data_IF_981970790471
#
_entry.id   IF_981970790471
#
_cell.length_a   1.000
_cell.length_b   1.000
_cell.length_c   1.000
_cell.angle_alpha   90.00
_cell.angle_beta   90.00
_cell.angle_gamma   90.00
#
_symmetry.space_group_name_H-M   'P 1'
#
loop_
_entity.id
_entity.type
_entity.pdbx_description
1 polymer ?
#
# COMPACT_ATOMS: atom_id res chain seq x y z
N UNK A 1 -34.81 11.86 16.32
CA UNK A 1 -33.55 12.00 15.97
C UNK A 1 -32.93 10.52 17.44
N UNK A 2 -32.88 9.60 16.35
CA UNK A 2 -32.28 8.16 17.15
C UNK A 2 -30.88 8.26 17.20
N UNK A 3 -30.10 8.31 18.17
CA UNK A 3 -29.04 8.01 17.86
C UNK A 3 -28.90 6.26 17.67
N UNK A 4 -27.88 6.32 16.41
CA UNK A 4 -27.66 5.05 16.37
C UNK A 4 -26.83 4.12 17.30
N UNK A 5 -26.83 3.50 18.00
CA UNK A 5 -26.10 2.50 18.68
C UNK A 5 -24.89 1.93 17.58
N UNK A 6 -23.95 2.07 17.66
CA UNK A 6 -22.93 1.51 16.60
C UNK A 6 -22.93 0.07 17.34
N UNK A 7 -23.30 -1.02 16.67
CA UNK A 7 -23.44 -2.38 17.09
C UNK A 7 -22.26 -3.01 16.78
N UNK A 8 -21.72 -3.60 17.94
CA UNK A 8 -19.78 -4.62 17.77
C UNK A 8 -20.14 -5.19 16.61
N UNK A 9 -20.98 -5.73 15.90
CA UNK A 9 -20.80 -6.38 14.85
C UNK A 9 -20.53 -5.33 13.66
N UNK A 10 -20.91 -4.30 13.38
CA UNK A 10 -20.83 -3.28 12.11
C UNK A 10 -19.19 -3.04 12.48
N UNK A 11 -18.61 -2.38 13.97
CA UNK A 11 -17.37 -2.46 14.06
C UNK A 11 -16.15 -3.60 13.88
N UNK A 12 -16.77 -4.84 13.68
CA UNK A 12 -15.74 -6.20 13.54
C UNK A 12 -16.10 -6.26 11.81
N UNK A 13 -16.89 -6.19 11.02
CA UNK A 13 -17.23 -6.23 9.71
C UNK A 13 -15.90 -5.03 9.17
N UNK A 14 -16.37 -3.73 10.08
CA UNK A 14 -15.74 -2.68 9.11
C UNK A 14 -14.40 -3.08 8.52
N UNK A 15 -13.80 -3.16 10.41
CA UNK A 15 -12.23 -3.79 10.78
C UNK A 15 -11.61 -4.83 9.27
N UNK A 16 -12.36 -5.86 8.88
CA UNK A 16 -12.24 -6.44 7.61
C UNK A 16 -11.54 -5.83 6.49
N UNK A 17 -11.71 -5.16 6.07
CA UNK A 17 -11.38 -4.18 4.32
C UNK A 17 -10.95 -3.10 5.14
N UNK A 18 -10.89 -2.57 6.40
CA UNK A 18 -10.34 -1.26 6.11
C UNK A 18 -8.69 -1.88 7.17
N UNK A 19 -8.43 -2.97 7.50
CA UNK A 19 -7.36 -3.04 7.92
C UNK A 19 -6.42 -3.64 6.93
N UNK A 20 -7.02 -4.47 5.68
CA UNK A 20 -6.42 -4.84 4.27
C UNK A 20 -6.31 -3.40 3.42
N UNK A 21 -6.67 -2.17 3.79
CA UNK A 21 -6.50 -1.17 2.81
C UNK A 21 -5.36 -0.45 3.98
N UNK A 22 -5.75 -0.44 5.55
CA UNK A 22 -4.19 0.29 6.27
C UNK A 22 -3.08 -0.80 5.73
N UNK A 23 -3.12 -1.98 5.65
CA UNK A 23 -1.87 -2.21 5.50
C UNK A 23 -1.20 -2.01 3.86
N UNK A 24 -2.51 -1.83 2.89
CA UNK A 24 -1.35 -2.10 1.44
C UNK A 24 -1.24 -0.27 1.47
N UNK A 25 -1.73 0.33 2.61
CA UNK A 25 -0.88 1.88 2.68
C UNK A 25 0.50 1.89 3.41
N UNK A 26 0.90 0.78 3.97
CA UNK A 26 2.13 0.86 4.80
C UNK A 26 2.93 -0.04 4.32
N UNK A 27 4.07 0.62 3.38
CA UNK A 27 4.86 -0.09 2.50
C UNK A 27 6.04 -0.04 2.57
N UNK A 28 6.98 -0.44 1.96
CA UNK A 28 8.46 0.03 2.29
C UNK A 28 9.07 1.41 2.17
N UNK A 29 8.40 2.43 1.56
CA UNK A 29 8.63 3.49 2.57
C UNK A 29 8.54 4.22 3.69
N UNK A 30 7.38 3.37 4.22
CA UNK A 30 7.28 3.70 6.13
C UNK A 30 8.14 2.87 6.65
N UNK A 31 8.83 1.31 6.14
CA UNK A 31 9.67 0.85 6.80
C UNK A 31 10.97 0.95 6.39
N UNK A 32 11.41 0.96 5.75
CA UNK A 32 13.01 1.27 4.83
C UNK A 32 13.46 2.47 4.60
N UNK A 33 12.40 3.49 3.75
CA UNK A 33 12.74 4.67 3.72
C UNK A 33 12.95 5.42 5.14
N UNK A 34 11.44 5.46 5.65
CA UNK A 34 11.54 6.50 6.45
C UNK A 34 13.04 5.81 8.15
N UNK A 35 13.14 4.70 8.14
CA UNK A 35 13.85 4.24 9.17
C UNK A 35 15.32 4.88 8.78
N UNK A 36 15.98 5.07 7.36
CA UNK A 36 16.77 5.21 6.76
C UNK A 36 16.88 7.09 6.95
N UNK A 37 15.99 7.50 6.69
CA UNK A 37 15.86 9.14 6.61
C UNK A 37 16.28 9.10 7.93
N UNK A 38 15.54 8.68 9.23
CA UNK A 38 15.49 9.11 10.54
C UNK A 38 17.11 8.81 10.97
N UNK A 39 17.63 7.54 10.27
CA UNK A 39 19.38 7.10 10.68
C UNK A 39 20.06 8.49 9.67
N UNK A 40 19.80 9.20 8.79
CA UNK A 40 20.72 9.89 7.95
C UNK A 40 20.67 11.08 8.45
N UNK A 41 19.28 11.74 8.71
CA UNK A 41 19.17 12.95 8.97
C UNK A 41 18.46 13.36 10.26
N UNK A 42 18.56 12.06 11.47
CA UNK A 42 17.97 11.98 12.72
C UNK A 42 16.29 13.01 12.59
N UNK A 43 16.28 14.26 13.57
CA UNK A 43 15.15 14.74 14.01
C UNK A 43 15.07 15.92 13.12
N UNK A 44 15.96 16.35 12.32
CA UNK A 44 15.71 17.39 11.14
C UNK A 44 14.52 17.43 10.09
N UNK A 45 13.88 16.41 9.91
CA UNK A 45 13.02 16.13 9.07
C UNK A 45 11.38 16.08 9.48
N UNK A 46 11.56 16.60 11.00
CA UNK A 46 10.23 15.74 11.87
C UNK A 46 8.99 16.85 10.98
N UNK A 47 9.64 18.26 10.87
CA UNK A 47 8.79 19.64 10.49
C UNK A 47 7.59 18.81 9.10
N UNK A 48 9.02 18.42 8.55
CA UNK A 48 8.52 17.96 6.62
C UNK A 48 7.62 16.51 6.94
N UNK A 49 7.90 15.99 7.93
CA UNK A 49 7.16 14.78 7.75
C UNK A 49 5.60 14.92 8.33
N UNK A 50 5.22 16.33 9.21
CA UNK A 50 4.21 16.49 9.68
C UNK A 50 3.34 17.37 8.89
N UNK A 51 4.27 17.93 8.03
CA UNK A 51 3.79 18.43 6.75
C UNK A 51 2.84 18.09 5.96
N UNK A 52 3.89 16.95 5.60
CA UNK A 52 3.95 15.59 4.52
C UNK A 52 2.12 15.09 4.79
N UNK A 53 2.57 14.44 6.22
CA UNK A 53 1.07 13.73 6.61
C UNK A 53 0.04 14.64 6.52
N UNK A 54 -0.14 15.75 6.97
CA UNK A 54 -0.62 16.72 6.94
C UNK A 54 -1.87 17.13 5.45
N UNK A 55 -0.95 16.91 4.23
CA UNK A 55 -1.43 17.18 2.78
C UNK A 55 -1.88 15.88 2.42
N UNK A 56 -1.13 14.69 2.81
CA UNK A 56 -1.13 13.30 2.52
C UNK A 56 -2.79 12.83 2.80
N UNK A 57 -3.07 13.30 4.01
CA UNK A 57 -4.35 12.93 4.78
C UNK A 57 -5.53 12.42 3.92
N UNK A 58 -6.44 14.44 3.19
CA UNK A 58 -7.12 14.27 2.31
C UNK A 58 -7.60 13.90 1.37
N UNK A 59 -6.12 13.49 0.64
CA UNK A 59 -6.36 12.23 -0.54
C UNK A 59 -6.47 10.96 -0.02
N UNK A 60 -6.03 10.41 1.07
CA UNK A 60 -6.71 9.33 1.34
C UNK A 60 -7.92 9.15 2.08
N UNK A 61 -8.36 10.29 2.28
CA UNK A 61 -9.83 10.13 2.90
C UNK A 61 -10.98 9.88 1.84
N UNK A 62 -10.90 10.99 1.00
CA UNK A 62 -11.77 11.14 -0.38
C UNK A 62 -11.81 9.69 -0.76
N UNK A 63 -10.97 8.94 -1.15
CA UNK A 63 -10.59 7.50 -1.59
C UNK A 63 -12.31 6.88 -1.09
N UNK A 64 -12.00 6.00 -0.08
CA UNK A 64 -12.96 5.60 0.22
C UNK A 64 -13.94 6.28 0.86
N UNK A 65 -13.91 7.37 1.18
CA UNK A 65 -15.28 8.22 1.54
C UNK A 65 -16.35 8.73 0.01
N UNK A 66 -15.70 8.44 -1.30
CA UNK A 66 -16.26 8.76 -2.29
C UNK A 66 -16.98 7.52 -2.58
N UNK A 67 -16.31 6.17 -2.34
CA UNK A 67 -17.06 5.01 -2.84
C UNK A 67 -17.81 4.59 -2.10
N UNK A 68 -17.74 5.03 -0.40
CA UNK A 68 -19.01 4.97 0.25
C UNK A 68 -20.18 5.56 0.10
N UNK A 69 -19.75 6.86 -0.43
CA UNK A 69 -20.80 7.90 -0.76
C UNK A 69 -22.05 7.80 -2.48
N UNK A 70 -20.98 6.91 -2.60
CA UNK A 70 -21.61 7.07 -4.15
C UNK A 70 -22.02 5.84 -4.82
N UNK A 71 -21.46 5.11 -3.59
CA UNK A 71 -21.47 3.45 -4.15
C UNK A 71 -20.77 2.70 -5.44
N UNK A 72 -19.57 4.12 -5.85
CA UNK A 72 -19.10 3.49 -7.23
C UNK A 72 -17.35 3.51 -7.03
N UNK A 73 -16.49 2.63 -7.41
CA UNK A 73 -15.38 2.66 -7.44
C UNK A 73 -14.44 3.92 -8.03
N UNK A 74 -13.13 4.53 -7.64
CA UNK A 74 -12.66 5.64 -8.23
C UNK A 74 -12.99 5.72 -9.90
N UNK A 75 -12.92 5.07 -10.66
CA UNK A 75 -12.60 4.98 -11.73
C UNK A 75 -13.61 5.28 -12.54
N UNK A 76 -14.57 4.91 -11.99
CA UNK A 76 -16.00 5.80 -12.35
C UNK A 76 -16.55 6.57 -12.24
N UNK A 77 -15.82 7.60 -11.08
CA UNK A 77 -15.63 8.99 -10.52
C UNK A 77 -14.44 9.38 -11.77
N UNK A 78 -13.81 9.50 -12.50
CA UNK A 78 -13.25 9.41 -12.85
C UNK A 78 -13.24 9.93 -14.44
N UNK A 79 -14.43 8.36 -14.62
CA UNK A 79 -15.29 8.50 -16.21
C UNK A 79 -16.29 9.68 -16.16
N UNK A 80 -16.73 10.30 -14.76
CA UNK A 80 -17.56 10.97 -14.79
C UNK A 80 -17.13 12.72 -15.12
N UNK A 81 -16.24 12.74 -14.79
CA UNK A 81 -15.52 13.77 -15.12
C UNK A 81 -14.89 13.81 -16.71
N UNK A 82 -14.83 12.57 -17.15
CA UNK A 82 -14.88 12.80 -18.57
C UNK A 82 -13.83 11.77 -19.17
N UNK A 83 -13.38 12.00 -20.14
CA UNK A 83 -12.26 10.48 -21.16
C UNK A 83 -10.88 11.34 -20.65
N UNK A 84 -10.57 12.21 -20.44
CA UNK A 84 -9.27 13.11 -20.61
C UNK A 84 -8.72 12.97 -18.49
N UNK A 85 -9.91 12.63 -17.54
CA UNK A 85 -9.46 12.40 -16.56
C UNK A 85 -8.90 10.31 -16.43
N UNK A 86 -9.66 9.94 -17.09
CA UNK A 86 -9.08 8.32 -17.29
C UNK A 86 -8.17 8.48 -17.94
N UNK A 87 -7.54 8.79 -19.01
CA UNK A 87 -6.17 8.98 -19.98
C UNK A 87 -5.23 9.41 -18.78
N UNK A 88 -5.54 10.55 -18.03
CA UNK A 88 -4.19 10.86 -17.18
C UNK A 88 -3.88 10.12 -15.74
N UNK A 89 -5.52 9.55 -15.63
CA UNK A 89 -4.84 8.56 -14.16
C UNK A 89 -4.07 7.23 -15.18
N UNK A 90 -4.58 6.31 -16.25
CA UNK A 90 -3.81 5.52 -16.96
C UNK A 90 -2.36 6.30 -17.15
N UNK A 91 -2.06 7.36 -17.64
CA UNK A 91 -1.40 7.57 -17.96
C UNK A 91 0.25 7.98 -16.66
N UNK A 92 -0.55 8.55 -15.34
CA UNK A 92 0.28 8.47 -14.20
C UNK A 92 0.44 6.85 -13.48
N UNK A 93 -0.44 6.10 -13.85
CA UNK A 93 -0.76 5.14 -13.25
C UNK A 93 0.51 3.63 -13.74
N UNK A 94 0.52 3.95 -14.96
CA UNK A 94 1.42 3.24 -15.88
C UNK A 94 2.82 4.21 -16.05
N UNK A 95 2.85 5.20 -15.83
CA UNK A 95 4.23 5.88 -15.72
C UNK A 95 4.92 5.49 -14.36
N UNK A 96 4.45 5.55 -13.60
CA UNK A 96 4.83 5.37 -11.61
C UNK A 96 4.96 3.72 -11.76
N UNK A 97 3.99 2.75 -12.05
CA UNK A 97 4.29 1.29 -11.44
C UNK A 97 5.49 0.79 -11.57
N UNK A 98 6.42 1.29 -12.67
CA UNK A 98 7.57 0.79 -13.50
C UNK A 98 8.75 1.44 -11.74
N UNK A 99 8.46 2.17 -11.73
CA UNK A 99 9.36 2.61 -10.75
C UNK A 99 9.07 2.27 -9.20
N UNK A 100 7.80 2.56 -8.85
CA UNK A 100 7.79 1.53 -7.45
C UNK A 100 8.19 0.20 -7.57
N UNK A 101 7.45 -0.94 -8.45
CA UNK A 101 7.78 -2.49 -8.63
C UNK A 101 9.82 -2.47 -8.59
N UNK A 102 10.18 -1.39 -9.26
CA UNK A 102 11.44 -1.48 -9.46
C UNK A 102 12.24 -1.26 -7.85
N UNK A 103 12.06 -0.16 -7.53
CA UNK A 103 11.89 0.26 -6.01
C UNK A 103 11.89 -0.87 -4.69
N UNK A 104 10.12 -1.66 -4.40
CA UNK A 104 10.13 -2.47 -3.95
C UNK A 104 10.14 -3.91 -4.30
N UNK A 105 11.18 -4.29 -5.28
CA UNK A 105 11.53 -5.44 -6.12
C UNK A 105 13.10 -5.57 -4.96
N UNK A 106 14.09 -4.49 -5.39
CA UNK A 106 15.33 -4.06 -5.47
C UNK A 106 15.79 -3.73 -3.76
N UNK A 107 14.44 -3.18 -2.76
CA UNK A 107 14.75 -3.31 -1.30
C UNK A 107 14.37 -4.66 -1.01
N UNK A 108 13.67 -5.34 -1.57
CA UNK A 108 13.18 -6.71 -0.88
C UNK A 108 14.61 -7.83 -1.23
N UNK A 109 15.04 -7.54 -2.49
CA UNK A 109 15.96 -8.49 -2.81
C UNK A 109 17.43 -8.28 -1.75
N UNK A 110 17.47 -6.81 -1.56
CA UNK A 110 18.70 -6.23 -0.73
C UNK A 110 18.43 -7.45 0.59
N UNK A 111 17.54 -7.06 1.37
CA UNK A 111 17.47 -8.01 2.62
C UNK A 111 16.95 -9.83 2.04
N UNK A 112 17.01 -9.71 1.54
CA UNK A 112 16.70 -11.27 0.83
C UNK A 112 18.06 -12.28 1.75
N UNK A 113 19.08 -11.75 1.23
CA UNK A 113 20.67 -12.58 2.12
C UNK A 113 21.16 -12.34 3.17
N UNK A 114 20.74 -11.02 3.82
CA UNK A 114 20.58 -10.98 5.19
C UNK A 114 19.91 -11.88 6.22
N UNK A 115 18.91 -11.85 5.84
CA UNK A 115 17.33 -12.43 6.50
C UNK A 115 17.64 -14.43 5.85
N UNK A 116 17.69 -14.59 4.86
CA UNK A 116 17.66 -16.28 4.69
C UNK A 116 19.71 -16.93 4.71
N UNK A 117 20.27 -15.91 4.91
CA UNK A 117 21.89 -16.75 4.76
C UNK A 117 22.74 -17.16 3.88
N UNK A 118 21.37 -16.89 2.54
CA UNK A 118 21.78 -16.83 1.50
C UNK A 118 22.50 -16.25 0.68
N UNK A 119 24.16 -17.05 -0.15
CA UNK A 119 24.74 -15.45 -0.87
C UNK A 119 24.57 -15.66 -2.57
N UNK A 120 22.91 -14.72 -2.84
CA UNK A 120 22.96 -14.56 -4.23
C UNK A 120 23.27 -13.28 -4.76
N UNK A 121 23.14 -12.99 -5.63
CA UNK A 121 23.24 -11.57 -6.24
C UNK A 121 22.08 -11.06 -6.31
N UNK A 122 22.21 -9.66 -5.90
CA UNK A 122 20.38 -8.87 -5.65
C UNK A 122 19.79 -9.29 -6.75
N UNK A 123 20.37 -9.20 -8.06
CA UNK A 123 19.56 -9.52 -9.39
C UNK A 123 19.02 -11.02 -9.49
N UNK A 124 19.74 -11.49 -9.23
CA UNK A 124 18.86 -13.15 -8.73
C UNK A 124 17.93 -12.93 -7.99
N UNK A 125 18.23 -12.41 -6.44
CA UNK A 125 16.78 -12.65 -5.89
C UNK A 125 15.47 -11.72 -6.52
N UNK A 126 16.27 -10.63 -7.23
CA UNK A 126 15.04 -10.19 -7.63
C UNK A 126 14.14 -11.01 -8.66
N UNK A 127 14.67 -11.63 -9.75
CA UNK A 127 14.14 -12.38 -10.75
C UNK A 127 13.23 -13.53 -9.35
N UNK A 128 13.67 -14.32 -8.80
CA UNK A 128 13.39 -14.87 -7.85
C UNK A 128 11.78 -14.65 -6.86
N UNK A 129 12.38 -13.27 -6.64
CA UNK A 129 10.79 -12.80 -5.87
C UNK A 129 10.12 -12.20 -7.02
N UNK A 130 10.11 -11.84 -7.76
CA UNK A 130 8.90 -11.39 -9.48
C UNK A 130 8.27 -12.41 -9.17
N UNK A 131 9.19 -13.66 -9.49
CA UNK A 131 8.23 -15.21 -10.26
C UNK A 131 7.86 -15.79 -9.46
N UNK A 132 8.10 -15.66 -7.79
CA UNK A 132 6.94 -16.11 -6.53
C UNK A 132 5.70 -15.14 -6.60
N UNK A 133 6.16 -14.35 -6.36
CA UNK A 133 4.82 -12.80 -6.18
C UNK A 133 3.79 -12.89 -7.72
N UNK A 134 4.36 -13.54 -8.63
CA UNK A 134 4.05 -13.57 -10.07
C UNK A 134 2.88 -14.93 -9.91
N UNK A 135 3.55 -16.11 -9.79
CA UNK A 135 2.93 -16.94 -9.23
C UNK A 135 2.08 -17.17 -8.57
N UNK A 136 2.32 -16.62 -6.97
CA UNK A 136 1.09 -16.58 -6.02
C UNK A 136 -0.49 -16.02 -6.57
N UNK A 137 -0.03 -15.02 -7.40
CA UNK A 137 -0.95 -14.05 -7.59
C UNK A 137 -1.84 -14.82 -9.27
N UNK A 138 -1.38 -15.15 -9.93
CA UNK A 138 -2.01 -16.24 -11.01
C UNK A 138 -2.37 -17.53 -10.74
N UNK A 139 -2.21 -17.46 -8.96
CA UNK A 139 -3.04 -19.05 -8.16
C UNK A 139 -4.22 -18.48 -7.64
N UNK A 140 -4.28 -16.60 -7.75
CA UNK A 140 -5.97 -16.30 -7.54
C UNK A 140 -5.98 -16.27 -5.77
N UNK A 141 -5.27 -17.21 -4.89
CA UNK A 141 -5.42 -16.90 -3.82
C UNK A 141 -5.17 -15.83 -2.59
N UNK A 142 -6.39 -14.59 -2.98
CA UNK A 142 -6.18 -13.44 -2.49
C UNK A 142 -6.69 -13.51 -0.78
N UNK A 143 -7.35 -14.52 -0.32
CA UNK A 143 -7.70 -14.41 0.63
C UNK A 143 -6.07 -15.23 1.68
N UNK A 144 -5.32 -15.95 1.28
CA UNK A 144 -4.08 -16.39 1.49
C UNK A 144 -3.13 -14.91 1.58
N UNK A 145 -2.88 -14.54 0.48
CA UNK A 145 -2.23 -13.09 0.78
C UNK A 145 -2.74 -12.07 1.72
N UNK A 146 -3.86 -11.75 2.11
CA UNK A 146 -4.82 -11.05 3.13
C UNK A 146 -4.67 -11.51 4.54
N UNK A 147 -4.68 -13.41 4.53
CA UNK A 147 -4.58 -13.71 5.87
C UNK A 147 -2.86 -13.77 6.35
N UNK A 148 -1.78 -13.35 5.56
CA UNK A 148 -0.28 -13.16 5.70
C UNK A 148 -0.19 -11.69 5.90
N UNK A 149 -0.61 -11.00 5.33
CA UNK A 149 -0.48 -9.30 5.44
C UNK A 149 -1.22 -9.27 6.90
N UNK A 150 -2.55 -9.83 7.64
CA UNK A 150 -3.35 -9.46 8.50
C UNK A 150 -2.12 -10.16 9.76
N UNK A 151 -1.60 -11.31 9.67
CA UNK A 151 -0.48 -11.76 10.49
C UNK A 151 0.67 -10.51 10.85
N UNK A 152 0.98 -10.16 9.56
CA UNK A 152 2.43 -9.95 9.77
C UNK A 152 2.16 -7.85 10.01
N UNK A 153 0.99 -7.79 9.97
CA UNK A 153 0.61 -6.47 10.96
C UNK A 153 0.52 -6.57 12.67
N UNK A 154 0.28 -7.96 12.68
CA UNK A 154 -0.03 -8.05 14.19
C UNK A 154 0.99 -8.56 15.08
N UNK A 155 2.24 -8.43 14.54
CA UNK A 155 3.09 -8.41 14.79
C UNK A 155 4.11 -7.76 15.06
N UNK A 156 4.10 -7.05 13.66
CA UNK A 156 4.64 -5.56 13.37
C UNK A 156 3.93 -4.32 14.00
#
# INVERSE_FOLDING_TARGET
>A
MQSDSITWCTFRYAFGPGLVMAAAAIGVSHLVQSTRAGAEYGFSLIGIVLLVNLFKYPFLEFGPRYAVATGEHLIAGYRKLGRWAIGLFILFTFGTVFAIQAVVTLVTASLATPLTGIELSVQTWSVIIVILCTALLIRGNYAVLDRVVKLFLSVL
#
